data_IF_183508045376
#
_entry.id   IF_183508045376
#
_cell.length_a   1.000
_cell.length_b   1.000
_cell.length_c   1.000
_cell.angle_alpha   90.00
_cell.angle_beta   90.00
_cell.angle_gamma   90.00
#
_symmetry.space_group_name_H-M   'P 1'
#
loop_
_entity.id
_entity.type
_entity.pdbx_description
1 polymer ?
#
# COMPACT_ATOMS: atom_id res chain seq x y z
N UNK A 1 -2.70 5.26 19.94
CA UNK A 1 -3.16 5.39 19.37
C UNK A 1 -2.34 4.50 18.39
N UNK A 2 -2.66 3.41 17.70
CA UNK A 2 -1.27 2.33 17.16
C UNK A 2 -1.07 3.15 15.86
N UNK A 3 0.11 2.63 15.22
CA UNK A 3 0.54 3.74 14.11
C UNK A 3 0.20 2.24 13.02
N UNK A 4 -0.37 3.46 11.67
CA UNK A 4 -0.44 2.37 10.96
C UNK A 4 0.52 1.65 10.18
N UNK A 5 0.03 0.17 9.64
CA UNK A 5 0.80 -0.84 9.01
C UNK A 5 1.36 0.05 7.46
N UNK A 6 2.98 -0.18 7.62
CA UNK A 6 3.64 0.44 6.02
C UNK A 6 3.06 -0.98 5.26
N UNK A 7 3.24 -0.02 4.01
CA UNK A 7 2.85 -0.94 2.94
C UNK A 7 4.42 -1.60 2.52
N UNK A 8 4.21 -2.83 1.58
CA UNK A 8 5.51 -3.19 1.35
C UNK A 8 6.02 -3.09 0.47
N UNK A 9 7.75 -2.59 0.47
CA UNK A 9 8.21 -2.60 -1.52
C UNK A 9 9.72 -3.65 -1.19
N UNK A 10 9.46 -4.36 -2.10
CA UNK A 10 10.10 -5.61 -2.75
C UNK A 10 11.67 -4.84 -3.41
N UNK A 11 12.53 -4.78 -2.93
CA UNK A 11 13.82 -4.22 -3.48
C UNK A 11 15.21 -5.17 -3.46
N UNK A 12 15.64 -5.27 -4.47
CA UNK A 12 16.66 -6.03 -4.17
C UNK A 12 16.97 -7.84 -3.81
N UNK A 13 15.21 -8.25 -3.87
CA UNK A 13 14.83 -8.97 -3.41
C UNK A 13 14.52 -9.52 -1.62
N UNK A 14 15.07 -8.12 -1.31
CA UNK A 14 14.57 -7.84 0.37
C UNK A 14 13.07 -7.08 0.71
N UNK A 15 12.47 -7.21 1.82
CA UNK A 15 10.99 -7.03 2.09
C UNK A 15 11.09 -5.63 2.80
N UNK A 16 10.74 -4.17 2.38
CA UNK A 16 11.38 -3.39 3.16
C UNK A 16 9.90 -2.34 3.60
N UNK A 17 9.65 -2.10 5.04
CA UNK A 17 8.49 -1.36 5.41
C UNK A 17 8.34 0.25 4.05
N UNK A 18 7.30 0.81 3.67
CA UNK A 18 7.29 1.74 2.92
C UNK A 18 6.12 2.89 3.22
N UNK A 19 6.56 3.72 3.55
CA UNK A 19 5.60 4.55 4.46
C UNK A 19 5.44 5.80 3.62
N UNK A 20 5.77 5.97 2.43
CA UNK A 20 4.97 6.52 1.02
C UNK A 20 3.48 5.56 0.74
N UNK A 21 2.68 5.89 0.37
CA UNK A 21 1.42 5.80 0.23
C UNK A 21 0.99 5.95 -1.33
N UNK A 22 1.46 5.50 -2.04
CA UNK A 22 1.21 6.07 -3.63
C UNK A 22 -0.10 5.35 -4.13
N UNK A 23 -0.82 4.18 -3.60
CA UNK A 23 -1.75 3.37 -3.40
C UNK A 23 -3.09 4.12 -2.90
N UNK A 24 -2.86 4.89 -1.55
CA UNK A 24 -3.71 5.77 -1.26
C UNK A 24 -3.82 6.66 -1.72
N UNK A 25 -2.97 8.00 -2.57
CA UNK A 25 -3.17 8.76 -3.25
C UNK A 25 -3.81 8.66 -4.64
N UNK A 26 -3.65 7.15 -5.28
CA UNK A 26 -5.00 6.61 -5.94
C UNK A 26 -6.08 6.74 -5.81
N UNK A 27 -6.25 6.15 -4.95
CA UNK A 27 -7.74 5.76 -4.02
C UNK A 27 -8.78 7.05 -3.87
N UNK A 28 -7.69 7.86 -3.16
CA UNK A 28 -8.24 9.16 -2.70
C UNK A 28 -8.49 10.25 -4.40
N UNK A 29 -7.61 10.25 -5.42
CA UNK A 29 -7.92 10.91 -6.85
C UNK A 29 -9.44 10.27 -7.48
N UNK A 30 -9.68 9.23 -7.77
CA UNK A 30 -10.86 8.44 -8.46
C UNK A 30 -12.06 8.59 -7.65
N UNK A 31 -11.69 9.13 -6.39
CA UNK A 31 -13.03 9.22 -5.67
C UNK A 31 -13.51 8.19 -4.58
N UNK A 32 -12.61 6.81 -5.24
CA UNK A 32 -13.31 5.55 -4.67
C UNK A 32 -12.86 5.32 -3.19
N UNK A 33 -13.76 5.46 -2.44
CA UNK A 33 -14.04 4.85 -0.58
C UNK A 33 -14.02 3.38 -1.56
N UNK A 34 -12.24 2.99 -1.56
CA UNK A 34 -12.06 1.51 -1.67
C UNK A 34 -13.13 0.88 -0.45
N UNK A 35 -13.90 -0.45 -0.95
CA UNK A 35 -14.73 -0.62 0.34
C UNK A 35 -13.60 -2.14 1.10
N UNK A 36 -12.67 -1.05 1.45
CA UNK A 36 -11.97 -2.03 2.24
C UNK A 36 -12.34 -1.72 4.39
N UNK A 37 -12.35 -2.72 4.54
CA UNK A 37 -12.44 -2.45 6.42
C UNK A 37 -11.79 -2.40 7.42
N UNK A 38 -11.29 -1.90 7.51
CA UNK A 38 -10.19 -1.89 8.73
C UNK A 38 -10.16 -2.73 9.80
N UNK A 39 -9.01 -3.67 9.28
CA UNK A 39 -9.60 -4.88 10.61
C UNK A 39 -9.25 -4.70 12.46
N UNK A 40 -8.79 -3.44 12.50
CA UNK A 40 -8.18 -3.31 13.40
C UNK A 40 -7.49 -2.13 13.35
N UNK A 41 -7.37 -1.29 14.45
CA UNK A 41 -6.59 0.02 15.04
C UNK A 41 -5.11 0.44 14.44
N UNK A 42 -4.61 -0.77 13.97
CA UNK A 42 -3.14 -0.77 13.68
C UNK A 42 -3.28 -0.85 11.69
N UNK A 43 -4.40 -1.30 10.96
CA UNK A 43 -4.34 -0.58 9.87
C UNK A 43 -5.67 -0.08 9.30
N UNK A 44 -5.67 1.22 9.94
CA UNK A 44 -7.14 1.80 9.53
C UNK A 44 -7.58 2.25 7.92
N UNK A 45 -6.76 1.93 6.95
CA UNK A 45 -6.66 1.96 5.38
C UNK A 45 -7.54 0.79 5.01
N UNK A 46 -7.43 -0.41 6.26
CA UNK A 46 -7.98 -1.56 5.63
C UNK A 46 -7.04 -2.62 4.57
N UNK A 47 -6.27 -2.21 4.01
CA UNK A 47 -5.39 -2.38 2.46
C UNK A 47 -3.91 -2.41 3.14
N UNK A 48 -3.11 -3.61 2.97
CA UNK A 48 -1.16 -3.30 2.04
C UNK A 48 -1.26 -3.61 1.02
N UNK A 49 -0.37 -2.86 0.53
CA UNK A 49 0.09 -2.94 -0.94
C UNK A 49 1.60 -3.50 -0.66
N UNK A 50 1.47 -4.35 -2.01
CA UNK A 50 3.38 -4.93 -2.11
C UNK A 50 3.41 -4.11 -3.01
N UNK A 51 4.91 -3.41 -3.27
CA UNK A 51 5.19 -2.65 -4.75
C UNK A 51 6.43 -3.51 -4.80
N UNK A 52 6.82 -3.49 -6.13
CA UNK A 52 8.12 -3.64 -6.53
C UNK A 52 9.10 -2.24 -7.62
N UNK A 53 10.07 -2.46 -7.71
CA UNK A 53 10.50 -1.54 -9.11
C UNK A 53 10.77 -2.64 -10.08
N UNK A 54 10.23 -3.06 -11.27
CA UNK A 54 9.71 -3.35 -12.29
C UNK A 54 10.53 -2.87 -13.50
N UNK A 55 11.69 -3.11 -14.69
CA UNK A 55 12.41 -1.68 -15.35
C UNK A 55 12.17 -0.18 -15.05
N UNK A 56 12.91 -0.25 -13.71
CA UNK A 56 12.93 1.00 -12.92
C UNK A 56 11.43 1.81 -13.10
N UNK A 57 10.49 1.09 -13.12
CA UNK A 57 9.37 1.80 -12.69
C UNK A 57 8.59 0.96 -11.04
N UNK A 58 7.56 1.87 -10.32
CA UNK A 58 7.19 1.51 -9.26
C UNK A 58 6.23 0.40 -9.86
N UNK A 59 6.09 -0.71 -9.43
CA UNK A 59 4.55 -1.21 -9.64
C UNK A 59 4.20 -2.08 -8.61
N UNK A 60 2.49 -2.05 -8.69
CA UNK A 60 2.03 -2.47 -7.34
C UNK A 60 1.61 -4.14 -8.07
N UNK A 61 2.78 -5.06 -7.17
CA UNK A 61 2.08 -6.17 -7.73
C UNK A 61 1.19 -6.81 -6.98
N UNK A 62 0.70 -6.66 -5.51
CA UNK A 62 -0.12 -7.37 -4.90
C UNK A 62 -0.65 -6.36 -4.03
N UNK A 63 -2.44 -6.64 -3.45
CA UNK A 63 -2.93 -5.63 -2.66
C UNK A 63 -3.28 -7.05 -1.70
N UNK A 64 -3.38 -6.84 -0.67
CA UNK A 64 -3.90 -7.64 0.45
C UNK A 64 -4.88 -6.68 1.53
N UNK A 65 -5.94 -7.48 1.71
CA UNK A 65 -7.12 -6.22 2.67
C UNK A 65 -8.13 -7.24 2.59
N UNK A 66 -9.11 -6.47 3.02
CA UNK A 66 -10.49 -6.99 3.75
C UNK A 66 -11.39 -6.09 3.45
N UNK A 67 -12.71 -6.69 2.43
CA UNK A 67 -13.70 -5.80 1.25
C UNK A 67 -14.82 -5.55 2.73
N UNK A 68 -15.61 -4.85 2.59
CA UNK A 68 -16.93 -4.96 3.32
C UNK A 68 -17.87 -5.85 2.75
N UNK A 69 -17.63 -6.31 1.47
CA UNK A 69 -18.47 -7.52 1.09
C UNK A 69 -17.90 -9.13 1.60
N UNK A 70 -16.97 -8.82 2.23
CA UNK A 70 -16.49 -9.55 3.32
C UNK A 70 -15.24 -10.70 2.18
N UNK A 71 -15.12 -10.33 0.81
CA UNK A 71 -14.14 -10.74 0.27
C UNK A 71 -12.79 -10.38 0.16
N UNK A 72 -11.76 -11.15 0.15
CA UNK A 72 -10.29 -11.05 0.34
C UNK A 72 -9.97 -9.96 -1.18
N UNK A 73 -9.48 -8.61 -0.88
CA UNK A 73 -8.88 -7.72 -1.76
C UNK A 73 -7.55 -7.85 -2.86
N UNK A 74 -7.95 -7.80 -3.79
CA UNK A 74 -6.65 -8.54 -5.17
C UNK A 74 -6.60 -7.23 -5.80
N UNK A 75 -5.43 -7.17 -6.91
CA UNK A 75 -5.52 -6.29 -7.96
C UNK A 75 -6.61 -5.75 -8.68
N UNK A 76 -7.51 -6.98 -8.94
CA UNK A 76 -8.95 -6.80 -9.26
C UNK A 76 -9.70 -6.20 -8.79
N UNK A 77 -9.77 -5.40 -7.70
CA UNK A 77 -10.06 -5.01 -7.07
C UNK A 77 -10.42 -4.04 -7.12
N UNK A 78 -8.60 -3.11 -7.39
CA UNK A 78 -9.20 -2.19 -7.56
C UNK A 78 -9.03 -1.88 -9.51
N UNK A 79 -8.23 -2.66 -9.80
CA UNK A 79 -8.01 -2.69 -11.24
C UNK A 79 -7.94 -3.84 -11.93
N UNK A 80 -9.69 -3.48 -12.49
CA UNK A 80 -10.47 -4.94 -13.25
C UNK A 80 -9.57 -5.93 -14.17
N UNK A 81 -8.78 -4.59 -14.99
CA UNK A 81 -8.18 -5.66 -16.06
C UNK A 81 -6.62 -5.62 -15.34
N UNK A 82 -5.95 -5.91 -14.51
CA UNK A 82 -5.10 -6.20 -14.19
C UNK A 82 -4.64 -7.61 -14.01
N UNK A 83 -3.88 -7.82 -15.45
CA UNK A 83 -3.26 -9.51 -15.72
C UNK A 83 -1.82 -9.61 -15.13
N UNK A 84 -1.42 -8.41 -14.14
CA UNK A 84 0.06 -8.37 -13.23
C UNK A 84 0.51 -7.20 -12.80
N UNK A 85 1.55 -7.31 -12.39
CA UNK A 85 2.17 -5.74 -11.71
C UNK A 85 1.08 -4.83 -12.29
N UNK A 86 0.97 -3.86 -11.40
CA UNK A 86 0.16 -2.71 -11.81
C UNK A 86 1.35 -1.19 -12.09
N UNK A 87 1.45 -1.01 -13.21
CA UNK A 87 2.53 0.02 -13.22
C UNK A 87 1.85 1.74 -12.23
N UNK A 88 2.36 2.04 -11.74
CA UNK A 88 2.21 3.22 -10.68
C UNK A 88 2.23 4.48 -11.44
N UNK A 89 1.62 5.06 -12.94
CA UNK A 89 1.81 6.04 -13.61
C UNK A 89 0.89 7.23 -12.93
N UNK A 90 0.18 6.66 -11.64
CA UNK A 90 0.02 8.23 -11.28
C UNK A 90 0.60 8.89 -10.00
N UNK A 91 1.37 8.27 -9.48
CA UNK A 91 3.10 8.59 -8.75
C UNK A 91 4.27 8.52 -9.18
N UNK A 92 5.02 10.05 -8.78
CA UNK A 92 6.02 10.51 -9.07
C UNK A 92 6.55 10.81 -8.02
N UNK A 93 7.71 10.65 -7.62
CA UNK A 93 8.48 11.32 -6.09
C UNK A 93 9.12 10.33 -5.35
N UNK A 94 9.72 10.49 -4.44
CA UNK A 94 10.76 9.94 -3.42
C UNK A 94 9.82 9.30 -2.48
N UNK A 95 10.36 7.69 -2.36
CA UNK A 95 9.97 6.74 -1.78
C UNK A 95 10.75 6.79 -0.36
N UNK A 96 9.74 6.87 1.03
CA UNK A 96 10.17 6.85 1.98
C UNK A 96 10.46 5.01 2.77
N UNK A 97 11.72 4.83 2.87
CA UNK A 97 11.23 3.16 3.38
C UNK A 97 12.37 3.81 4.36
N UNK A 98 11.88 3.47 6.06
CA UNK A 98 12.69 3.46 6.88
C UNK A 98 13.80 2.39 7.23
N UNK A 99 15.11 2.41 7.73
CA UNK A 99 15.79 1.27 8.03
C UNK A 99 16.11 1.15 9.63
N UNK A 100 16.60 0.64 10.25
CA UNK A 100 17.33 -0.02 11.66
C UNK A 100 16.10 0.44 12.32
N UNK A 101 16.60 0.56 13.46
CA UNK A 101 15.76 0.10 14.75
C UNK A 101 14.95 1.99 15.16
N UNK A 102 13.44 1.21 15.45
CA UNK A 102 13.03 2.46 15.65
C UNK A 102 13.03 2.80 16.94
N UNK A 103 13.75 4.00 16.88
CA UNK A 103 14.66 5.05 18.19
C UNK A 103 13.38 5.77 19.07
N UNK A 104 12.74 6.24 18.49
CA UNK A 104 11.32 6.81 18.97
C UNK A 104 10.00 7.04 17.98
N UNK A 105 9.07 5.89 19.08
CA UNK A 105 7.12 6.36 18.14
C UNK A 105 7.33 7.40 18.63
N UNK A 106 7.08 8.24 18.20
CA UNK A 106 5.62 9.64 18.30
C UNK A 106 4.72 9.68 17.61
N UNK A 107 3.50 10.13 18.15
CA UNK A 107 2.14 10.27 18.09
C UNK A 107 1.70 11.31 18.07
N UNK A 108 1.30 11.88 16.45
CA UNK A 108 0.66 13.61 16.66
C UNK A 108 -0.79 13.32 17.61
N UNK A 109 -1.30 14.10 18.71
CA UNK A 109 -2.38 13.91 19.44
C UNK A 109 -3.97 14.51 18.21
#
# INVERSE_FOLDING_TARGET
MTAQVPEILLLDGEKHGMCTEPLARYLRSIGTKANFRAPNTSCWRGYIGTWGVIDGRLCLTAIEGNLKSGEIANLETIFPNATGPVFAHWFSGVLRIPQGEVLEYVHGA
#
